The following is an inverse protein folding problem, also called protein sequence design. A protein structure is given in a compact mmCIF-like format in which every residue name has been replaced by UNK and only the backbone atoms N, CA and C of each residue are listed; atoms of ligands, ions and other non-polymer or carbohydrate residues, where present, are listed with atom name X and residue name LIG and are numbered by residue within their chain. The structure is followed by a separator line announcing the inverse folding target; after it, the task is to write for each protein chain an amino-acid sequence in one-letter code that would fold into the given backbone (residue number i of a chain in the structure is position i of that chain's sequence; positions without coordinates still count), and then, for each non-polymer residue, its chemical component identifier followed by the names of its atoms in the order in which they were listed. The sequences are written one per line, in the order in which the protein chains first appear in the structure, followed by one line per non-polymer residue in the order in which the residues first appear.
data_IF_769658133744
#
_entry.id   IF_769658133744
#
_cell.length_a   1.000
_cell.length_b   1.000
_cell.length_c   1.000
_cell.angle_alpha   90.00
_cell.angle_beta   90.00
_cell.angle_gamma   90.00
#
_symmetry.space_group_name_H-M   'P 1'
#
loop_
_entity.id
_entity.type
_entity.pdbx_description
1 polymer ?
#
# COMPACT_ATOMS: atom_id res chain seq x y z
N UNK A 1 -3.51 21.31 4.44
CA UNK A 1 -4.01 20.39 3.14
C UNK A 1 -3.30 19.39 2.88
N UNK A 2 -3.69 18.55 2.68
CA UNK A 2 -3.18 16.95 2.64
C UNK A 2 -2.68 16.68 1.34
N UNK A 3 -1.50 15.82 1.25
CA UNK A 3 -1.25 14.83 0.12
C UNK A 3 -2.32 13.75 0.33
N UNK A 4 -2.58 12.92 -1.30
CA UNK A 4 -3.72 12.01 -1.03
C UNK A 4 -3.01 10.77 -0.63
N UNK A 5 -3.30 10.01 0.34
CA UNK A 5 -3.27 9.39 1.22
C UNK A 5 -4.27 7.92 1.51
N UNK A 6 -3.42 6.75 1.06
CA UNK A 6 -3.93 5.56 1.52
C UNK A 6 -3.87 5.11 2.89
N UNK A 7 -3.97 4.52 3.24
CA UNK A 7 -4.51 3.97 4.90
C UNK A 7 -4.88 2.41 4.86
N UNK A 8 -4.51 1.44 5.51
CA UNK A 8 -5.87 0.53 5.74
C UNK A 8 -4.71 -0.90 6.62
N UNK A 9 -5.42 -1.83 6.95
CA UNK A 9 -5.15 -3.12 7.70
C UNK A 9 -4.91 -4.22 6.82
N UNK A 10 -3.68 -4.97 6.86
CA UNK A 10 -3.68 -6.54 6.72
C UNK A 10 -4.07 -7.13 7.59
N UNK A 11 -4.57 -8.83 7.60
CA UNK A 11 -5.14 -9.50 8.40
C UNK A 11 -4.98 -10.81 7.92
N UNK A 12 -4.75 -12.00 8.55
CA UNK A 12 -4.96 -13.06 8.20
C UNK A 12 -6.30 -13.51 8.39
N UNK A 13 -7.01 -14.74 7.77
CA UNK A 13 -8.22 -15.08 8.11
C UNK A 13 -8.51 -15.32 9.28
N UNK A 14 -7.93 -15.27 10.39
CA UNK A 14 -8.67 -15.60 11.86
C UNK A 14 -8.53 -14.01 12.30
N UNK A 15 -8.31 -12.82 11.40
CA UNK A 15 -8.36 -11.61 12.11
C UNK A 15 -7.01 -11.35 13.11
N UNK A 16 -6.03 -11.79 13.29
CA UNK A 16 -4.87 -11.30 13.36
C UNK A 16 -4.18 -10.60 12.17
N UNK A 17 -3.20 -9.47 12.64
CA UNK A 17 -2.48 -9.01 11.83
C UNK A 17 -1.38 -9.30 11.57
N UNK A 18 -1.05 -9.31 9.90
CA UNK A 18 0.01 -9.26 9.04
C UNK A 18 1.16 -8.44 8.81
N UNK A 19 1.98 -8.85 9.27
CA UNK A 19 3.01 -7.55 9.32
C UNK A 19 3.97 -8.81 8.20
N UNK A 20 5.05 -7.70 8.06
CA UNK A 20 6.47 -7.93 6.93
C UNK A 20 5.60 -8.62 5.39
N UNK A 21 4.65 -8.21 5.30
CA UNK A 21 3.86 -8.11 3.72
C UNK A 21 3.90 -6.82 3.44
N UNK A 22 3.76 -6.34 2.28
CA UNK A 22 3.78 -4.99 1.32
C UNK A 22 2.51 -4.93 0.47
N UNK A 23 2.76 -3.60 0.96
CA UNK A 23 1.17 -2.89 -0.30
C UNK A 23 1.78 -2.24 -1.40
N UNK A 24 1.58 -2.92 -2.60
CA UNK A 24 2.12 -1.89 -3.81
C UNK A 24 0.84 -1.30 -4.29
N UNK A 25 0.97 -0.04 -4.44
CA UNK A 25 0.06 0.30 -5.60
C UNK A 25 0.69 1.07 -7.00
N UNK A 26 0.02 0.18 -7.88
CA UNK A 26 0.34 0.06 -9.44
C UNK A 26 0.51 1.64 -10.04
N UNK A 27 0.56 2.31 -10.01
CA UNK A 27 0.10 3.38 -11.02
C UNK A 27 1.68 3.72 -11.51
N UNK A 28 1.29 4.86 -12.17
CA UNK A 28 2.27 6.02 -13.14
C UNK A 28 2.89 7.21 -11.70
N UNK A 29 3.82 6.41 -11.06
CA UNK A 29 4.26 7.80 -9.92
C UNK A 29 5.20 7.45 -8.97
N UNK A 30 5.51 8.43 -7.93
CA UNK A 30 6.66 8.16 -6.84
C UNK A 30 6.08 7.38 -5.67
N UNK A 31 6.75 6.42 -5.19
CA UNK A 31 6.35 5.70 -3.66
C UNK A 31 5.28 4.69 -4.03
N UNK A 32 5.81 3.76 -4.53
CA UNK A 32 4.79 2.52 -4.49
C UNK A 32 4.35 1.60 -4.08
N UNK A 33 5.40 1.31 -3.34
CA UNK A 33 5.05 -0.14 -2.13
C UNK A 33 5.49 0.32 -0.31
N UNK A 34 5.12 -0.09 0.47
CA UNK A 34 5.06 0.57 1.71
C UNK A 34 4.97 -1.30 2.46
N UNK A 35 5.82 -1.06 3.55
CA UNK A 35 5.75 -2.98 4.17
C UNK A 35 4.38 -1.93 5.37
N UNK A 36 3.55 -3.09 5.22
CA UNK A 36 2.98 -3.17 6.86
C UNK A 36 3.63 -3.84 7.92
N UNK A 37 2.96 -2.79 9.52
CA UNK A 37 3.93 -2.72 10.06
C UNK A 37 4.95 -2.51 10.44
N UNK A 38 5.69 -1.91 9.52
CA UNK A 38 6.65 -1.34 9.83
C UNK A 38 6.63 0.47 9.74
N UNK A 39 7.62 1.15 10.04
CA UNK A 39 7.51 2.69 10.22
C UNK A 39 6.98 3.32 11.42
N UNK A 40 6.36 2.27 12.32
CA UNK A 40 5.46 2.69 13.87
C UNK A 40 4.01 2.74 12.83
N UNK A 41 3.34 1.94 12.06
CA UNK A 41 2.10 2.20 11.48
C UNK A 41 1.57 1.23 12.61
N UNK A 42 2.25 0.29 13.65
CA UNK A 42 1.67 -0.42 14.29
C UNK A 42 0.96 -2.23 13.60
N UNK A 43 0.79 -2.30 14.17
CA UNK A 43 0.69 -4.41 13.50
C UNK A 43 -0.54 -4.21 12.86
N UNK A 44 -0.17 -5.24 11.38
CA UNK A 44 -0.78 -4.80 10.23
C UNK A 44 -1.16 -3.30 9.45
N UNK A 45 -0.80 -2.48 10.25
CA UNK A 45 -1.12 -1.07 9.56
C UNK A 45 -0.23 -0.95 8.61
N UNK A 46 -0.91 -0.17 7.46
CA UNK A 46 0.23 0.65 6.92
C UNK A 46 -0.48 1.49 5.75
N UNK A 47 0.28 2.49 5.49
CA UNK A 47 -0.29 4.21 5.38
C UNK A 47 0.69 5.30 4.58
N UNK A 48 0.26 5.08 3.27
CA UNK A 48 1.17 6.45 2.56
C UNK A 48 0.73 7.12 1.70
N UNK A 49 1.33 7.96 1.13
CA UNK A 49 1.16 9.26 0.05
C UNK A 49 1.84 9.43 -1.10
N UNK A 50 1.52 7.84 -1.85
CA UNK A 50 2.07 7.42 -2.86
C UNK A 50 2.60 8.83 -3.95
N UNK A 51 0.97 9.48 -4.35
CA UNK A 51 1.01 10.44 -5.39
C UNK A 51 1.67 11.71 -4.90
N UNK A 52 1.82 12.46 -3.96
CA UNK A 52 2.74 13.59 -3.66
C UNK A 52 1.25 14.95 -3.71
N UNK A 53 1.82 15.75 -4.22
CA UNK A 53 1.18 16.66 -4.08
C UNK A 53 0.14 16.96 -4.99
N UNK A 54 0.06 16.18 -6.32
CA UNK A 54 -1.23 15.86 -6.88
C UNK A 54 -1.19 14.79 -8.10
N UNK A 55 -2.03 14.11 -7.83
CA UNK A 55 -2.36 12.79 -8.68
C UNK A 55 -2.85 13.68 -10.06
N UNK A 56 -2.18 13.40 -10.87
CA UNK A 56 -2.83 13.44 -12.68
C UNK A 56 -4.17 13.33 -12.54
N UNK A 57 -5.64 13.97 -13.44
CA UNK A 57 -6.86 13.60 -13.35
C UNK A 57 -6.78 12.79 -13.80
N UNK A 58 -7.85 11.82 -13.66
CA UNK A 58 -8.20 10.26 -13.81
C UNK A 58 -7.04 9.28 -13.21
N UNK A 59 -6.05 9.58 -12.67
CA UNK A 59 -5.16 8.32 -12.15
C UNK A 59 -6.20 7.28 -11.27
N UNK A 60 -6.09 6.57 -12.15
CA UNK A 60 -6.75 4.98 -11.49
C UNK A 60 -4.94 4.37 -10.81
N UNK A 61 -5.35 4.12 -9.14
CA UNK A 61 -4.43 3.48 -8.99
C UNK A 61 -4.96 1.95 -8.57
N UNK A 62 -4.51 0.95 -8.59
CA UNK A 62 -4.90 -0.68 -7.85
C UNK A 62 -3.71 -0.59 -7.05
N UNK A 63 -4.16 -1.27 -5.96
CA UNK A 63 -3.60 -1.54 -4.70
C UNK A 63 -3.99 -3.24 -4.31
N UNK A 64 -3.01 -4.26 -4.25
CA UNK A 64 -2.82 -4.94 -3.74
C UNK A 64 -1.44 -5.38 -2.65
N UNK A 65 -1.02 -6.43 -1.97
CA UNK A 65 -0.23 -7.17 -1.15
C UNK A 65 0.19 -8.11 -2.35
N UNK A 66 2.13 -7.63 -2.08
CA UNK A 66 2.98 -8.65 -2.42
C UNK A 66 3.75 -9.42 -0.92
N UNK A 67 4.85 -9.79 -1.43
CA UNK A 67 5.95 -10.13 -0.33
C UNK A 67 6.63 -9.02 -0.29
N UNK A 68 6.96 -8.51 1.19
CA UNK A 68 8.38 -7.49 0.96
C UNK A 68 9.87 -8.17 0.35
N UNK A 69 10.63 -7.72 0.08
CA UNK A 69 11.62 -7.91 -0.30
C UNK A 69 12.72 -8.19 0.58
N UNK A 70 13.16 -9.21 0.56
CA UNK A 70 14.37 -10.00 1.66
C UNK A 70 15.52 -8.76 2.26
N UNK A 71 15.66 -7.75 1.79
CA UNK A 71 16.08 -6.46 2.15
C UNK A 71 15.39 -5.90 2.62
N UNK A 72 14.57 -5.69 2.83
CA UNK A 72 13.28 -5.09 3.82
C UNK A 72 12.73 -3.79 2.52
N UNK A 73 12.23 -3.29 2.65
CA UNK A 73 11.67 -2.28 2.16
C UNK A 73 11.97 -0.63 3.00
N UNK A 74 12.62 0.73 2.58
CA UNK A 74 13.19 1.70 3.52
C UNK A 74 11.94 2.03 4.18
N UNK A 75 12.25 3.02 5.04
CA UNK A 75 10.93 3.71 6.22
C UNK A 75 10.67 4.73 5.02
N UNK A 76 8.91 4.69 5.37
CA UNK A 76 8.48 5.84 3.88
C UNK A 76 8.23 4.97 2.66
N UNK A 77 8.46 3.67 2.41
CA UNK A 77 8.26 3.06 1.39
C UNK A 77 9.42 3.63 0.27
N UNK A 78 9.40 2.66 -1.34
CA UNK A 78 10.19 2.88 -2.28
C UNK A 78 9.38 3.05 -3.68
N UNK A 79 10.52 3.58 -4.61
CA UNK A 79 9.83 4.62 -5.58
C UNK A 79 10.18 3.31 -7.16
N UNK A 80 11.16 2.33 -6.78
CA UNK A 80 11.40 1.43 -8.21
C UNK A 80 11.82 0.19 -7.55
N UNK A 81 12.48 -1.26 -8.53
CA UNK A 81 13.00 -2.34 -8.29
C UNK A 81 11.83 -3.25 -7.28
N UNK A 82 10.68 -3.18 -7.33
CA UNK A 82 10.48 -4.50 -6.69
C UNK A 82 9.73 -5.27 -7.72
N UNK A 83 10.66 -6.05 -7.45
CA UNK A 83 11.15 -7.69 -8.38
C UNK A 83 9.96 -8.96 -8.05
N UNK A 84 9.46 -8.82 -7.44
CA UNK A 84 8.71 -9.65 -6.91
C UNK A 84 6.56 -8.63 -6.83
N UNK A 85 5.81 -8.52 -7.66
CA UNK A 85 4.69 -8.06 -7.69
C UNK A 85 3.57 -9.40 -7.85
N UNK A 86 3.78 -10.88 -7.37
CA UNK A 86 3.00 -11.91 -7.29
C UNK A 86 2.01 -11.18 -6.23
N UNK A 87 0.99 -11.10 -6.63
CA UNK A 87 -0.37 -10.73 -5.66
C UNK A 87 -0.15 -11.55 -4.66
N UNK A 88 -0.77 -11.25 -3.25
CA UNK A 88 -0.83 -12.13 -2.51
C UNK A 88 -2.71 -11.97 -2.10
N UNK A 89 -3.41 -11.08 -2.28
CA UNK A 89 -4.64 -10.54 -2.44
C UNK A 89 -5.48 -10.34 -3.76
N UNK A 90 -6.81 -10.16 -3.38
CA UNK A 90 -7.71 -9.74 -4.56
C UNK A 90 -6.89 -7.74 -4.24
N UNK A 91 -7.29 -7.11 -5.76
CA UNK A 91 -6.18 -5.97 -6.06
C UNK A 91 -7.90 -5.33 -5.51
N UNK A 92 -7.81 -3.92 -5.06
CA UNK A 92 -8.54 -2.56 -4.58
C UNK A 92 -8.13 -1.85 -5.79
N UNK A 93 -9.21 -1.57 -6.77
CA UNK A 93 -8.80 -0.21 -7.45
C UNK A 93 -10.09 0.72 -7.87
N UNK A 94 -9.15 2.05 -7.20
CA UNK A 94 -9.88 3.12 -7.42
C UNK A 94 -8.89 4.46 -8.21
N UNK A 95 -10.03 5.35 -8.52
CA UNK A 95 -10.12 6.46 -9.30
C UNK A 95 -9.95 7.93 -8.36
N UNK A 96 -8.39 8.42 -8.47
CA UNK A 96 -8.04 9.45 -7.13
C UNK A 96 -8.87 10.75 -7.91
N UNK A 97 -9.68 11.49 -7.58
CA UNK A 97 -10.00 12.64 -7.80
C UNK A 97 -9.51 13.77 -6.86
N UNK A 98 -8.35 14.25 -7.39
CA UNK A 98 -7.48 15.69 -6.29
C UNK A 98 -6.91 14.62 -4.78
N UNK A 99 -7.09 15.86 -4.06
CA UNK A 99 -6.43 15.16 -2.69
C UNK A 99 -7.82 14.72 -2.10
N UNK A 100 -7.47 13.66 -1.83
CA UNK A 100 -8.40 12.48 -1.44
C UNK A 100 -7.78 11.75 0.03
N UNK A 101 -8.15 11.05 1.06
CA UNK A 101 -8.41 10.33 2.14
C UNK A 101 -9.01 9.11 1.83
N UNK A 102 -7.73 7.75 1.62
CA UNK A 102 -8.88 6.41 1.41
C UNK A 102 -7.97 5.80 2.83
N UNK A 103 -9.36 5.55 3.35
CA UNK A 103 -9.12 4.60 4.95
C UNK A 103 -9.55 3.26 4.35
N UNK A 104 -9.46 2.59 5.70
CA UNK A 104 -9.77 1.19 6.50
C UNK A 104 -10.02 0.14 4.88
N UNK A 105 -9.01 0.57 4.11
CA UNK A 105 -8.57 -0.73 3.34
C UNK A 105 -8.15 -1.84 4.13
N UNK A 106 -9.22 -3.06 4.02
CA UNK A 106 -8.67 -3.90 3.92
C UNK A 106 -8.08 -4.86 3.57
N UNK A 107 -6.86 -5.73 3.49
CA UNK A 107 -6.88 -7.14 2.66
C UNK A 107 -6.56 -8.41 3.67
N UNK A 108 -7.68 -9.52 3.23
CA UNK A 108 -7.33 -10.45 3.88
C UNK A 108 -6.78 -11.42 3.17
N UNK A 109 -5.64 -11.68 3.44
CA UNK A 109 -4.56 -13.09 3.12
C UNK A 109 -5.35 -14.53 3.42
N UNK A 110 -4.74 -14.65 2.23
CA UNK A 110 -5.35 -16.74 2.75
C UNK A 110 -3.90 -17.14 3.49
N UNK A 111 -4.27 -17.44 4.56
CA UNK A 111 -2.62 -18.51 5.41
C UNK A 111 -2.42 -19.94 4.54
#
# INVERSE_FOLDING_TARGET
DGLPQFQGTIEYNDGSPRNLTCVHIAFWGPRQTQCSGCDRAGDGNWGFAPIGESAPADTTVEIYVVNCPTSGVPPGGQNSDFVNLTPLSPSWFHKVNGKELCTDIAFVSED
#
